data_IF_445243165672
#
_entry.id   IF_445243165672
#
_cell.length_a   1.000
_cell.length_b   1.000
_cell.length_c   1.000
_cell.angle_alpha   90.00
_cell.angle_beta   90.00
_cell.angle_gamma   90.00
#
_symmetry.space_group_name_H-M   'P 1'
#
loop_
_entity.id
_entity.type
_entity.pdbx_description
1 polymer ?
#
# COMPACT_ATOMS: atom_id res chain seq x y z
N UNK A 1 -11.83 34.42 -7.28
CA UNK A 1 -11.24 35.72 -6.62
C UNK A 1 -11.62 37.01 -7.36
N UNK A 2 -12.49 38.06 -6.53
CA UNK A 2 -13.06 39.14 -7.22
C UNK A 2 -11.77 39.95 -7.74
N UNK A 3 -11.59 40.66 -9.33
CA UNK A 3 -10.44 41.24 -9.83
C UNK A 3 -10.09 42.94 -8.52
N UNK A 4 -9.04 42.88 -8.16
CA UNK A 4 -8.72 44.05 -7.50
C UNK A 4 -8.41 44.83 -8.46
N UNK A 5 -9.09 45.93 -8.91
CA UNK A 5 -9.12 46.85 -9.59
C UNK A 5 -7.87 48.27 -9.17
N UNK A 6 -7.51 48.64 -7.79
CA UNK A 6 -6.65 48.94 -7.35
C UNK A 6 -5.40 48.86 -8.06
N UNK A 7 -5.16 47.20 -7.37
CA UNK A 7 -4.12 46.55 -7.70
C UNK A 7 -3.42 46.95 -9.26
N UNK A 8 -4.65 47.29 -10.44
CA UNK A 8 -4.75 47.38 -11.71
C UNK A 8 -3.94 48.96 -11.76
N UNK A 9 -4.94 49.80 -11.44
CA UNK A 9 -4.57 50.63 -11.72
C UNK A 9 -3.33 51.47 -11.08
N UNK A 10 -2.52 51.06 -9.67
CA UNK A 10 -1.30 51.49 -9.73
C UNK A 10 0.09 50.63 -10.60
N UNK A 11 -0.38 49.68 -11.23
CA UNK A 11 0.43 49.20 -12.08
C UNK A 11 1.39 50.53 -13.36
N UNK A 12 2.41 50.52 -13.20
CA UNK A 12 3.19 50.86 -14.07
C UNK A 12 3.65 49.93 -15.09
N UNK A 13 2.92 49.69 -16.46
CA UNK A 13 3.05 48.40 -17.60
C UNK A 13 4.45 49.16 -18.32
N UNK A 14 4.49 50.15 -17.89
CA UNK A 14 5.39 50.69 -19.29
C UNK A 14 7.18 50.73 -18.96
N UNK A 15 7.22 50.61 -17.14
CA UNK A 15 8.20 50.07 -16.49
C UNK A 15 8.42 48.36 -16.48
N UNK A 16 7.68 47.82 -16.12
CA UNK A 16 7.90 46.66 -16.09
C UNK A 16 8.38 46.25 -17.54
N UNK A 17 7.89 46.53 -18.66
CA UNK A 17 8.17 45.94 -19.60
C UNK A 17 10.00 46.72 -20.24
N UNK A 18 9.97 47.46 -19.79
CA UNK A 18 11.79 48.06 -19.77
C UNK A 18 12.29 47.32 -19.02
N UNK A 19 12.04 47.21 -17.76
CA UNK A 19 12.66 46.34 -16.73
C UNK A 19 13.19 44.92 -16.91
N UNK A 20 12.45 44.38 -17.89
CA UNK A 20 11.67 42.91 -17.88
C UNK A 20 11.34 42.17 -16.31
N UNK A 21 10.39 43.22 -16.02
CA UNK A 21 10.55 42.52 -14.38
C UNK A 21 9.61 41.31 -14.44
N UNK A 22 9.87 39.74 -14.73
CA UNK A 22 9.10 39.20 -14.70
C UNK A 22 8.84 38.78 -13.33
N UNK A 23 9.57 39.01 -12.08
CA UNK A 23 8.64 38.71 -10.61
C UNK A 23 6.82 39.66 -10.59
N UNK A 24 7.37 40.64 -10.58
CA UNK A 24 6.05 41.83 -10.62
C UNK A 24 5.08 41.25 -12.03
N UNK A 25 5.50 40.78 -13.25
CA UNK A 25 4.54 40.37 -14.02
C UNK A 25 3.82 39.08 -13.64
N UNK A 26 4.74 38.02 -13.38
CA UNK A 26 3.79 36.93 -12.59
C UNK A 26 3.14 36.92 -11.75
N UNK A 27 3.30 38.03 -10.43
CA UNK A 27 2.64 38.76 -9.32
C UNK A 27 0.83 38.91 -10.12
N UNK A 28 1.38 39.97 -10.81
CA UNK A 28 0.35 40.72 -11.52
C UNK A 28 -0.68 39.78 -12.05
N UNK A 29 -0.45 38.87 -13.50
CA UNK A 29 -0.65 37.86 -13.60
C UNK A 29 -1.67 37.10 -12.75
N UNK A 30 -1.34 36.32 -11.84
CA UNK A 30 -2.04 35.54 -10.95
C UNK A 30 -2.84 36.66 -10.62
N UNK A 31 -2.92 37.51 -10.57
CA UNK A 31 -4.46 38.07 -9.93
C UNK A 31 -4.85 38.56 -11.21
N UNK A 32 -4.70 38.71 -12.16
CA UNK A 32 -5.37 39.04 -13.66
C UNK A 32 -6.32 38.13 -14.09
N UNK A 33 -5.51 37.23 -14.40
CA UNK A 33 -6.02 36.48 -15.33
C UNK A 33 -7.17 35.43 -14.63
N UNK A 34 -6.72 34.97 -13.44
CA UNK A 34 -7.50 34.01 -12.36
C UNK A 34 -9.00 34.46 -11.84
N UNK A 35 -9.02 36.14 -12.08
CA UNK A 35 -9.92 36.67 -11.48
C UNK A 35 -11.70 36.30 -12.12
N UNK A 36 -12.00 36.51 -11.37
CA UNK A 36 -13.66 36.22 -11.58
C UNK A 36 -14.38 37.55 -12.03
N UNK A 37 -14.71 37.90 -13.33
CA UNK A 37 -15.36 39.43 -13.88
C UNK A 37 -16.70 39.00 -13.40
N UNK A 38 -17.61 39.82 -12.50
CA UNK A 38 -18.60 40.20 -12.82
C UNK A 38 -19.47 40.89 -13.21
N UNK A 39 -21.00 41.21 -13.34
CA UNK A 39 -21.59 42.10 -14.45
C UNK A 39 -21.37 43.34 -13.98
N UNK A 40 -21.16 43.71 -12.18
CA UNK A 40 -20.48 44.82 -12.24
C UNK A 40 -19.06 45.62 -12.52
N UNK A 41 -18.48 44.34 -12.91
CA UNK A 41 -17.22 44.64 -13.80
C UNK A 41 -16.91 45.26 -15.24
N UNK A 42 -18.25 44.83 -15.74
CA UNK A 42 -18.61 44.77 -17.04
C UNK A 42 -18.93 46.25 -17.35
N UNK A 43 -19.51 47.06 -16.34
CA UNK A 43 -19.81 48.49 -16.31
C UNK A 43 -18.52 49.42 -16.64
N UNK A 44 -17.43 48.70 -16.09
CA UNK A 44 -16.12 49.11 -16.03
C UNK A 44 -15.65 49.30 -17.03
N UNK A 45 -15.43 48.10 -18.23
CA UNK A 45 -14.83 48.21 -19.41
C UNK A 45 -15.53 49.54 -20.41
N UNK A 46 -16.77 49.98 -19.97
CA UNK A 46 -17.41 50.93 -21.04
C UNK A 46 -17.94 50.19 -22.54
N UNK A 47 -16.82 49.22 -22.94
CA UNK A 47 -17.14 48.34 -24.19
C UNK A 47 -17.37 47.16 -23.86
N UNK A 48 -18.25 46.46 -24.43
CA UNK A 48 -18.43 44.99 -24.95
C UNK A 48 -17.34 44.97 -25.05
N UNK A 49 -16.61 44.68 -26.07
CA UNK A 49 -15.47 44.45 -27.44
C UNK A 49 -14.21 44.71 -26.40
N UNK A 50 -13.53 45.45 -25.64
CA UNK A 50 -12.59 45.20 -25.22
C UNK A 50 -12.76 44.49 -23.64
N UNK A 51 -14.30 44.30 -23.28
CA UNK A 51 -14.34 42.84 -22.42
C UNK A 51 -14.30 41.32 -22.44
N UNK A 52 -14.69 41.45 -23.61
CA UNK A 52 -14.53 39.96 -24.53
C UNK A 52 -13.30 39.53 -24.86
N UNK A 53 -12.60 40.72 -25.59
CA UNK A 53 -11.33 40.98 -25.70
C UNK A 53 -10.13 40.31 -24.33
N UNK A 54 -10.49 40.74 -23.25
CA UNK A 54 -10.25 40.80 -21.82
C UNK A 54 -10.01 39.28 -21.81
N UNK A 55 -11.31 38.91 -21.69
CA UNK A 55 -11.65 37.73 -20.81
C UNK A 55 -11.08 36.85 -21.88
N UNK A 56 -10.87 36.72 -23.66
CA UNK A 56 -9.98 36.14 -24.44
C UNK A 56 -8.62 35.85 -23.64
N UNK A 57 -7.77 37.24 -23.24
CA UNK A 57 -6.56 36.99 -22.88
C UNK A 57 -6.23 36.26 -21.48
N UNK A 58 -7.49 36.29 -20.55
CA UNK A 58 -7.33 35.72 -19.29
C UNK A 58 -7.27 33.69 -19.54
N UNK A 59 -8.47 33.80 -20.32
CA UNK A 59 -8.11 32.36 -21.40
C UNK A 59 -6.75 32.09 -21.63
N UNK A 60 -6.30 32.91 -22.59
CA UNK A 60 -4.68 32.40 -23.33
C UNK A 60 -3.81 32.27 -22.22
N UNK A 61 -3.63 33.54 -21.42
CA UNK A 61 -3.21 33.33 -20.19
C UNK A 61 -3.31 31.68 -19.43
N UNK A 62 -4.03 31.35 -19.12
CA UNK A 62 -4.66 30.12 -18.34
C UNK A 62 -4.11 28.85 -19.47
N UNK A 63 -4.35 29.03 -20.88
CA UNK A 63 -3.88 28.04 -21.59
C UNK A 63 -2.33 27.42 -21.81
N UNK A 64 -1.53 29.17 -21.50
CA UNK A 64 0.13 29.14 -21.67
C UNK A 64 0.17 28.63 -20.11
N UNK A 65 -0.63 28.41 -19.19
CA UNK A 65 0.00 28.33 -18.08
C UNK A 65 -0.21 26.69 -17.68
N UNK A 66 -1.00 26.27 -18.18
CA UNK A 66 -1.83 24.58 -18.90
C UNK A 66 -0.26 24.08 -19.62
N UNK A 67 0.00 24.95 -20.69
CA UNK A 67 1.22 24.21 -21.24
C UNK A 67 2.39 24.37 -20.63
N UNK A 68 2.36 24.92 -19.47
CA UNK A 68 3.48 25.05 -19.01
C UNK A 68 4.25 24.28 -17.51
N UNK A 69 2.42 24.02 -17.31
CA UNK A 69 2.55 22.50 -16.36
C UNK A 69 3.53 21.60 -16.87
N UNK A 70 4.26 21.02 -16.31
CA UNK A 70 5.29 20.18 -17.29
C UNK A 70 4.55 18.85 -17.10
N UNK A 71 4.55 18.33 -18.49
CA UNK A 71 4.06 17.09 -18.96
C UNK A 71 4.73 15.98 -17.10
N UNK A 72 3.78 15.53 -16.80
CA UNK A 72 4.08 14.76 -15.94
C UNK A 72 5.32 14.54 -15.87
N UNK A 73 6.29 15.18 -14.76
CA UNK A 73 7.93 15.29 -14.97
C UNK A 73 7.91 13.70 -15.01
N UNK A 74 8.89 13.52 -15.96
CA UNK A 74 9.48 11.83 -16.03
C UNK A 74 9.54 11.22 -14.10
N UNK A 75 8.80 10.22 -14.04
CA UNK A 75 9.20 9.78 -12.60
C UNK A 75 10.51 10.15 -12.43
N UNK A 76 11.18 10.94 -11.21
CA UNK A 76 12.12 10.84 -10.76
C UNK A 76 13.28 9.79 -11.18
N UNK A 77 14.63 10.12 -11.38
CA UNK A 77 15.50 8.86 -11.37
C UNK A 77 15.41 7.84 -10.48
N UNK A 78 15.13 8.51 -9.23
CA UNK A 78 15.19 7.26 -7.99
C UNK A 78 13.73 6.57 -7.79
N UNK A 79 12.59 7.23 -7.91
CA UNK A 79 11.34 6.03 -8.00
C UNK A 79 11.33 5.12 -9.04
N UNK A 80 11.98 5.38 -10.18
CA UNK A 80 12.42 4.18 -11.24
C UNK A 80 13.50 3.21 -10.88
N UNK A 81 14.40 3.95 -9.80
CA UNK A 81 15.29 3.40 -9.40
C UNK A 81 14.26 2.19 -8.42
N UNK A 82 14.02 2.46 -7.47
CA UNK A 82 13.47 2.16 -6.35
C UNK A 82 12.06 1.02 -7.11
N UNK A 83 11.73 1.41 -7.88
CA UNK A 83 10.26 0.76 -8.63
C UNK A 83 11.33 -0.51 -9.32
N UNK A 84 12.40 -0.25 -10.27
CA UNK A 84 13.48 -1.48 -10.85
C UNK A 84 13.75 -2.35 -9.30
N UNK A 85 14.50 -1.69 -8.33
CA UNK A 85 14.60 -2.42 -7.09
C UNK A 85 13.43 -3.56 -6.63
N UNK A 86 12.28 -2.93 -6.60
CA UNK A 86 11.43 -3.62 -5.85
C UNK A 86 10.67 -5.03 -6.58
N UNK A 87 10.76 -4.59 -8.37
CA UNK A 87 10.60 -5.04 -9.36
C UNK A 87 11.52 -6.76 -9.09
N UNK A 88 12.78 -6.32 -8.83
CA UNK A 88 13.93 -6.89 -9.07
C UNK A 88 13.81 -8.48 -8.01
N UNK A 89 13.47 -7.38 -6.82
CA UNK A 89 12.83 -8.08 -5.62
C UNK A 89 12.26 -9.00 -5.76
N UNK A 90 10.83 -8.61 -5.99
CA UNK A 90 10.17 -9.38 -6.53
C UNK A 90 10.01 -10.99 -7.35
N UNK A 91 11.25 -10.41 -8.45
CA UNK A 91 11.26 -11.81 -9.15
C UNK A 91 12.48 -12.81 -8.48
N UNK A 92 13.17 -12.39 -7.71
CA UNK A 92 13.86 -13.15 -6.75
C UNK A 92 13.16 -13.99 -6.01
N UNK A 93 11.91 -13.61 -5.41
CA UNK A 93 11.04 -13.89 -4.48
C UNK A 93 10.51 -14.86 -5.34
N UNK A 94 9.63 -14.88 -6.48
CA UNK A 94 9.24 -15.68 -7.19
C UNK A 94 10.06 -16.81 -7.47
N UNK A 95 11.32 -16.48 -8.08
CA UNK A 95 12.27 -17.34 -8.40
C UNK A 95 12.30 -18.63 -7.08
N UNK A 96 12.41 -17.95 -5.96
CA UNK A 96 12.56 -19.00 -4.62
C UNK A 96 11.44 -19.66 -4.22
N UNK A 97 10.23 -19.52 -4.90
CA UNK A 97 8.87 -20.05 -4.60
C UNK A 97 8.78 -21.02 -5.65
N UNK A 98 8.95 -20.57 -6.66
CA UNK A 98 8.96 -21.21 -8.02
C UNK A 98 10.12 -22.98 -7.62
N UNK A 99 11.24 -22.55 -7.07
CA UNK A 99 12.33 -23.63 -6.89
C UNK A 99 11.68 -24.27 -5.34
N UNK A 100 11.36 -23.88 -4.92
CA UNK A 100 10.37 -24.91 -3.58
C UNK A 100 9.49 -25.79 -3.81
N UNK A 101 8.28 -25.23 -5.14
CA UNK A 101 7.45 -25.76 -5.53
C UNK A 101 8.15 -27.18 -5.96
N UNK A 102 8.83 -26.92 -7.23
CA UNK A 102 9.75 -27.88 -7.71
C UNK A 102 10.05 -29.05 -6.88
N UNK A 103 11.21 -28.60 -6.21
CA UNK A 103 10.95 -29.51 -4.96
C UNK A 103 10.14 -30.41 -4.22
N UNK A 104 9.31 -29.34 -3.84
CA UNK A 104 8.44 -30.36 -3.31
C UNK A 104 7.03 -31.21 -4.20
N UNK A 105 7.24 -31.10 -5.60
CA UNK A 105 6.63 -31.76 -6.63
C UNK A 105 7.26 -32.89 -6.74
N UNK A 106 9.12 -32.90 -7.17
CA UNK A 106 10.17 -34.29 -7.01
C UNK A 106 9.97 -34.61 -5.65
N UNK A 107 9.53 -34.41 -5.12
CA UNK A 107 9.34 -35.43 -3.83
C UNK A 107 8.22 -36.22 -3.65
N UNK A 108 7.10 -35.20 -3.63
CA UNK A 108 5.79 -36.16 -4.20
C UNK A 108 5.24 -36.82 -5.44
N UNK A 109 6.42 -36.75 -5.97
CA UNK A 109 6.66 -37.45 -7.10
C UNK A 109 7.68 -39.19 -6.62
N UNK A 110 8.60 -38.72 -6.21
CA UNK A 110 8.93 -39.85 -5.80
C UNK A 110 8.33 -40.62 -4.77
N UNK A 111 7.81 -40.51 -3.77
CA UNK A 111 7.13 -40.95 -2.59
C UNK A 111 5.97 -41.28 -3.39
N UNK A 112 5.47 -41.42 -4.10
CA UNK A 112 4.23 -41.68 -5.67
C UNK A 112 4.51 -42.89 -6.00
N UNK A 113 5.95 -42.86 -6.85
CA UNK A 113 6.82 -43.58 -7.31
C UNK A 113 6.58 -44.83 -6.26
N UNK A 114 7.29 -44.61 -4.95
CA UNK A 114 7.47 -45.85 -3.99
C UNK A 114 6.78 -46.59 -3.56
N UNK A 115 5.25 -45.46 -3.41
CA UNK A 115 3.40 -46.19 -2.97
C UNK A 115 3.10 -47.12 -4.13
N UNK A 116 3.37 -46.94 -5.30
CA UNK A 116 2.92 -47.52 -6.49
C UNK A 116 3.63 -48.89 -6.43
N UNK A 117 5.14 -48.55 -6.63
CA UNK A 117 5.75 -49.76 -6.04
C UNK A 117 5.05 -50.99 -5.34
N UNK A 118 5.16 -50.29 -4.11
CA UNK A 118 4.75 -51.18 -2.94
C UNK A 118 3.28 -52.04 -3.05
N UNK A 119 2.54 -50.94 -3.49
CA UNK A 119 1.31 -51.81 -4.13
C UNK A 119 1.48 -52.80 -4.91
N UNK A 120 2.31 -52.47 -6.25
CA UNK A 120 2.18 -53.68 -7.59
C UNK A 120 3.33 -55.04 -6.35
N UNK A 121 3.77 -55.00 -5.46
CA UNK A 121 4.45 -55.50 -4.45
C UNK A 121 3.65 -56.63 -4.16
N UNK A 122 3.01 -55.89 -3.31
CA UNK A 122 1.66 -56.23 -2.28
C UNK A 122 0.66 -57.02 -3.63
N UNK A 123 0.45 -56.33 -4.16
CA UNK A 123 -0.67 -56.94 -5.90
C UNK A 123 -0.14 -58.35 -5.79
N UNK A 124 1.13 -58.29 -6.56
CA UNK A 124 2.30 -59.62 -7.10
C UNK A 124 1.65 -60.84 -5.62
N UNK A 125 2.08 -60.44 -4.50
CA UNK A 125 2.24 -61.29 -3.42
C UNK A 125 0.84 -61.55 -2.76
N UNK A 126 -0.17 -61.26 -2.85
CA UNK A 126 -1.43 -61.96 -3.02
C UNK A 126 -2.11 -62.21 -4.01
N UNK A 127 -1.74 -62.34 -5.36
CA UNK A 127 -1.63 -63.16 -6.52
C UNK A 127 -1.11 -64.10 -6.51
N UNK A 128 0.47 -64.16 -6.10
CA UNK A 128 1.03 -65.37 -5.95
C UNK A 128 1.00 -66.57 -4.74
N UNK A 129 -0.27 -65.74 -3.83
CA UNK A 129 -0.54 -66.48 -2.13
C UNK A 129 -1.72 -66.82 -2.65
N UNK A 130 -2.60 -66.47 -4.11
CA UNK A 130 -3.68 -67.20 -4.41
C UNK A 130 -3.62 -68.61 -5.24
N UNK A 131 -3.00 -69.15 -5.09
CA UNK A 131 -2.39 -70.67 -5.54
C UNK A 131 -2.06 -71.74 -4.70
N UNK A 132 -1.65 -71.87 -3.37
CA UNK A 132 -1.48 -72.76 -2.53
C UNK A 132 -2.51 -72.89 -1.32
N UNK A 133 -3.47 -74.16 -1.09
CA UNK A 133 -4.60 -74.37 -0.55
C UNK A 133 -3.45 -74.79 0.44
N UNK A 134 -3.34 -73.99 1.78
CA UNK A 134 -2.64 -73.88 2.86
C UNK A 134 -3.66 -73.72 3.96
N UNK A 135 -3.78 -74.39 5.14
CA UNK A 135 -4.94 -73.76 5.89
C UNK A 135 -4.07 -72.85 6.89
N UNK A 136 -4.70 -71.49 7.41
CA UNK A 136 -3.86 -70.54 7.97
C UNK A 136 -4.55 -70.44 9.16
N UNK A 137 -3.58 -70.85 10.61
CA UNK A 137 -4.46 -70.73 11.74
C UNK A 137 -4.48 -69.24 12.01
N UNK A 138 -5.68 -69.08 12.32
CA UNK A 138 -5.92 -67.88 12.64
C UNK A 138 -4.88 -66.84 13.58
N UNK A 139 -4.64 -65.74 12.88
CA UNK A 139 -4.07 -64.48 13.59
C UNK A 139 -5.46 -63.82 14.51
N UNK A 140 -5.24 -62.93 15.54
CA UNK A 140 -6.63 -62.52 16.02
C UNK A 140 -6.61 -61.14 14.82
N UNK A 141 -7.62 -60.90 14.29
CA UNK A 141 -7.71 -59.75 13.88
C UNK A 141 -8.24 -58.86 15.02
N UNK A 142 -7.03 -58.09 15.73
CA UNK A 142 -7.42 -56.65 15.54
C UNK A 142 -7.70 -55.61 14.29
N UNK A 143 -8.81 -55.40 14.59
CA UNK A 143 -9.30 -54.45 13.37
C UNK A 143 -8.09 -53.20 13.35
N UNK A 144 -7.35 -53.24 13.14
CA UNK A 144 -6.84 -52.12 12.98
C UNK A 144 -6.55 -51.54 11.22
N UNK A 145 -7.71 -50.61 11.58
CA UNK A 145 -8.31 -49.86 10.06
C UNK A 145 -6.64 -49.20 9.22
N UNK A 146 -6.59 -49.28 8.51
CA UNK A 146 -5.05 -49.30 7.69
C UNK A 146 -4.88 -47.58 7.22
N UNK A 147 -6.25 -47.07 7.53
CA UNK A 147 -6.17 -45.69 7.17
C UNK A 147 -6.54 -44.98 8.35
N UNK A 148 -6.65 -45.44 9.64
CA UNK A 148 -6.73 -44.58 10.59
C UNK A 148 -5.17 -43.43 10.75
N UNK A 149 -4.29 -43.44 10.57
CA UNK A 149 -3.36 -42.58 10.38
C UNK A 149 -3.35 -41.69 9.85
N UNK A 150 -4.12 -41.85 8.51
CA UNK A 150 -4.51 -41.11 7.66
C UNK A 150 -5.34 -40.09 7.74
N UNK A 151 -6.26 -40.43 8.40
CA UNK A 151 -7.73 -39.90 9.14
C UNK A 151 -7.19 -39.40 9.96
N UNK A 152 -6.09 -39.76 11.26
CA UNK A 152 -5.62 -38.51 12.55
C UNK A 152 -5.30 -37.64 11.53
N UNK A 153 -4.74 -37.75 10.00
CA UNK A 153 -3.57 -36.70 9.42
C UNK A 153 -4.75 -35.66 8.90
N UNK A 154 -5.60 -35.92 7.94
CA UNK A 154 -6.59 -35.28 7.44
C UNK A 154 -7.84 -34.47 8.98
N UNK A 155 -7.74 -35.34 10.16
CA UNK A 155 -8.38 -34.30 10.80
C UNK A 155 -7.41 -33.29 11.36
N UNK A 156 -6.09 -33.53 11.54
CA UNK A 156 -5.45 -32.09 11.99
C UNK A 156 -5.00 -31.33 10.96
N UNK A 157 -5.24 -31.71 9.48
CA UNK A 157 -5.14 -30.66 8.40
C UNK A 157 -5.92 -30.00 8.51
N UNK A 158 -7.77 -30.48 9.04
CA UNK A 158 -8.93 -29.74 9.27
C UNK A 158 -8.68 -28.76 10.03
N UNK A 159 -8.49 -29.25 11.53
CA UNK A 159 -8.27 -28.19 12.38
C UNK A 159 -7.02 -27.26 12.32
N UNK A 160 -5.54 -27.31 11.36
CA UNK A 160 -4.92 -26.10 10.94
C UNK A 160 -6.07 -25.21 9.95
N UNK A 161 -6.44 -25.87 9.19
CA UNK A 161 -7.22 -24.77 8.36
C UNK A 161 -8.18 -23.81 9.23
N UNK A 162 -8.89 -25.06 9.58
CA UNK A 162 -10.34 -24.18 10.79
C UNK A 162 -9.36 -23.05 12.03
N UNK A 163 -8.30 -23.07 12.56
CA UNK A 163 -7.80 -22.31 13.21
C UNK A 163 -7.10 -21.10 12.40
N UNK A 164 -6.85 -21.37 11.40
CA UNK A 164 -6.04 -19.98 10.39
C UNK A 164 -7.40 -18.89 10.06
N UNK A 165 -8.47 -19.80 9.50
CA UNK A 165 -10.20 -19.36 9.31
C UNK A 165 -10.96 -18.30 10.42
N UNK A 166 -9.98 -19.06 11.36
CA UNK A 166 -10.83 -17.93 12.64
C UNK A 166 -10.12 -16.63 12.86
N UNK A 167 -8.16 -17.05 13.05
CA UNK A 167 -7.71 -15.52 12.91
C UNK A 167 -7.46 -14.91 11.72
N UNK A 168 -7.94 -15.22 10.79
CA UNK A 168 -8.03 -14.48 9.49
C UNK A 168 -9.33 -13.57 9.82
N UNK A 169 -10.37 -14.09 9.87
CA UNK A 169 -11.81 -13.82 10.41
C UNK A 169 -11.65 -12.65 11.55
N UNK A 170 -10.83 -12.98 12.99
CA UNK A 170 -10.88 -12.04 13.82
C UNK A 170 -10.12 -10.80 13.63
N UNK A 171 -8.79 -11.04 12.92
CA UNK A 171 -8.27 -9.88 12.30
C UNK A 171 -8.90 -8.87 10.98
N UNK A 172 -10.14 -9.50 10.26
CA UNK A 172 -11.24 -8.61 8.96
C UNK A 172 -12.03 -7.79 10.16
N UNK A 173 -12.35 -8.12 11.59
CA UNK A 173 -13.18 -7.56 12.11
C UNK A 173 -12.42 -6.73 13.07
N UNK A 174 -11.45 -6.86 13.04
CA UNK A 174 -10.18 -5.74 13.98
C UNK A 174 -10.12 -4.77 12.86
N UNK A 175 -9.93 -5.17 11.63
CA UNK A 175 -10.18 -4.18 10.71
C UNK A 175 -11.43 -2.99 10.59
N UNK A 176 -12.51 -3.80 10.58
CA UNK A 176 -13.22 -3.43 10.28
C UNK A 176 -13.85 -2.24 11.80
N UNK A 177 -13.47 -2.43 12.66
CA UNK A 177 -13.56 -1.77 14.49
C UNK A 177 -13.09 -0.56 14.32
N UNK A 178 -11.43 -0.88 13.52
CA UNK A 178 -10.50 0.43 13.60
C UNK A 178 -11.07 1.34 12.22
N UNK A 179 -11.37 1.27 11.65
CA UNK A 179 -12.14 1.96 10.65
C UNK A 179 -13.02 2.73 11.54
N UNK A 180 -14.15 2.15 12.42
CA UNK A 180 -15.36 2.74 12.48
C UNK A 180 -15.17 3.45 13.55
N UNK A 181 -13.80 3.57 13.97
CA UNK A 181 -13.45 4.71 15.08
C UNK A 181 -12.62 5.71 14.52
N UNK A 182 -12.78 5.52 13.14
CA UNK A 182 -12.25 6.81 12.58
C UNK A 182 -13.32 8.14 11.33
N UNK A 183 -14.34 7.32 11.48
CA UNK A 183 -14.85 8.11 10.51
C UNK A 183 -16.24 8.53 11.25
N UNK A 184 -16.42 9.30 12.49
CA UNK A 184 -16.81 10.50 12.95
C UNK A 184 -16.02 12.04 12.68
N UNK A 185 -16.23 12.05 11.41
CA UNK A 185 -15.96 13.75 10.87
C UNK A 185 -16.82 14.52 12.00
N UNK A 186 -16.09 15.45 12.79
CA UNK A 186 -16.91 16.39 13.81
C UNK A 186 -17.36 16.96 13.32
N UNK A 187 -18.78 17.08 13.45
CA UNK A 187 -19.48 18.56 12.79
C UNK A 187 -18.78 19.60 12.79
N UNK A 188 -18.71 19.97 11.19
CA UNK A 188 -17.77 21.24 11.56
C UNK A 188 -19.03 22.74 11.42
N UNK A 189 -18.62 22.75 12.90
CA UNK A 189 -18.70 24.10 13.51
C UNK A 189 -17.81 24.06 14.39
N UNK A 190 -17.09 25.08 14.40
CA UNK A 190 -15.99 25.53 15.23
C UNK A 190 -16.64 26.78 16.21
N UNK A 191 -17.17 26.44 17.54
CA UNK A 191 -17.27 27.63 18.38
C UNK A 191 -16.65 28.24 18.63
N UNK A 192 -17.34 29.54 19.04
CA UNK A 192 -16.22 30.91 19.32
C UNK A 192 -15.29 30.74 20.75
N UNK A 193 -15.45 29.49 20.98
CA UNK A 193 -14.74 29.25 23.14
C UNK A 193 -14.33 28.26 22.31
N UNK A 194 -14.03 27.43 21.08
CA UNK A 194 -12.93 26.89 20.65
C UNK A 194 -11.38 27.75 19.86
N UNK A 195 -11.92 28.60 19.26
CA UNK A 195 -11.03 29.51 18.67
C UNK A 195 -10.14 30.30 20.14
N UNK A 196 -10.75 30.65 20.96
CA UNK A 196 -10.10 31.29 22.03
C UNK A 196 -9.46 30.25 22.87
N UNK A 197 -9.34 28.87 22.61
CA UNK A 197 -8.54 28.55 23.63
C UNK A 197 -6.91 28.11 22.20
N UNK A 198 -7.38 27.99 20.89
CA UNK A 198 -6.36 28.54 19.72
C UNK A 198 -5.23 29.25 20.63
N UNK A 199 -5.31 30.78 21.44
CA UNK A 199 -4.51 31.13 21.51
C UNK A 199 -4.10 31.85 23.06
N UNK A 200 -4.43 30.55 23.99
CA UNK A 200 -3.84 30.28 25.03
C UNK A 200 -2.24 30.10 25.04
N UNK A 201 -1.76 30.74 25.94
CA UNK A 201 -0.15 30.30 25.97
C UNK A 201 -0.07 28.95 26.62
N UNK A 202 0.90 27.97 25.53
CA UNK A 202 0.93 26.69 26.67
C UNK A 202 1.36 26.84 28.22
N UNK A 203 0.39 26.31 28.91
CA UNK A 203 1.05 25.80 30.58
C UNK A 203 1.85 25.28 30.47
N UNK A 204 3.22 25.27 30.97
CA UNK A 204 4.84 25.17 31.21
C UNK A 204 4.56 23.68 31.93
N UNK A 205 3.58 22.15 31.70
CA UNK A 205 3.75 20.96 31.93
C UNK A 205 5.47 21.21 32.39
N UNK A 206 5.75 21.30 33.59
CA UNK A 206 7.65 20.20 33.73
C UNK A 206 6.91 18.99 33.58
N UNK A 207 7.99 18.85 32.39
CA UNK A 207 8.72 17.36 32.22
C UNK A 207 9.49 16.80 33.14
N UNK A 208 9.01 15.65 33.74
CA UNK A 208 9.53 14.77 34.94
C UNK A 208 10.69 14.25 33.60
N UNK A 209 11.73 14.41 33.37
CA UNK A 209 13.17 13.61 32.87
C UNK A 209 13.26 11.89 33.77
N UNK A 210 12.81 11.25 32.69
CA UNK A 210 13.25 9.59 33.34
C UNK A 210 14.39 9.62 32.14
N UNK A 211 15.77 9.04 32.70
CA UNK A 211 16.60 8.55 31.96
C UNK A 211 16.58 7.32 31.62
N UNK A 212 16.72 7.66 30.07
CA UNK A 212 17.15 6.29 29.09
C UNK A 212 18.08 5.46 29.55
N UNK A 213 17.55 3.86 29.78
CA UNK A 213 18.50 3.25 29.94
C UNK A 213 19.33 2.57 28.44
N UNK A 214 20.58 2.58 28.34
CA UNK A 214 20.74 2.22 26.86
C UNK A 214 21.39 0.50 27.36
N UNK A 215 20.66 -0.35 26.64
CA UNK A 215 20.96 -1.70 26.47
C UNK A 215 22.39 -2.26 25.75
N UNK A 216 23.33 -2.09 26.19
CA UNK A 216 24.58 -2.59 25.75
C UNK A 216 24.35 -4.66 25.34
N UNK A 217 24.78 -4.41 23.83
CA UNK A 217 24.88 -5.94 23.70
C UNK A 217 25.50 -6.73 24.62
N UNK A 218 25.28 -7.82 24.79
CA UNK A 218 26.83 -8.99 25.23
C UNK A 218 25.98 -9.85 24.06
N UNK A 219 27.18 -9.72 22.88
CA UNK A 219 27.20 -10.90 22.19
C UNK A 219 28.36 -11.78 22.74
N UNK A 220 28.25 -13.06 23.12
CA UNK A 220 28.59 -14.33 23.91
C UNK A 220 29.22 -15.18 22.32
N UNK A 221 30.41 -14.68 22.75
CA UNK A 221 31.33 -15.98 21.81
C UNK A 221 31.77 -16.94 22.54
N UNK A 222 31.70 -18.37 22.10
CA UNK A 222 32.14 -19.39 22.52
C UNK A 222 30.73 -20.98 21.91
N UNK A 223 31.23 -21.49 21.36
CA UNK A 223 32.37 -22.11 20.68
C UNK A 223 32.62 -23.72 19.84
N UNK A 224 33.24 -23.94 19.21
CA UNK A 224 33.97 -25.00 18.65
C UNK A 224 32.66 -26.04 17.72
N UNK A 225 33.57 -26.21 16.52
CA UNK A 225 33.06 -27.04 15.53
C UNK A 225 33.85 -28.26 15.98
N UNK A 226 33.51 -29.56 15.83
CA UNK A 226 34.19 -30.79 15.92
C UNK A 226 35.00 -31.59 14.33
N UNK A 227 35.67 -31.83 13.67
CA UNK A 227 36.49 -32.54 13.30
C UNK A 227 35.49 -34.09 12.79
#
# INVERSE_FOLDING_TARGET
>A
MPLNWNLVQDVNVDQIARDMDVSSLEYLVQHIAFANLTDADAQRFQDRGALKAFKLLQLGVEYLTHLKRPLPTQPDSSDLKKALSESQRRVEELESLLYESEMKRERAQASSKIYKHRYEALQRQIDDEGEDEGEIRGIENKDVDPFASVQKEINQMRQIVEKRGKALNERADSWKRKTRHQSEIPPRTVTAHQIEELFKPPNEVKRNKKPAMYRYAQRSEQGSLPT
#
